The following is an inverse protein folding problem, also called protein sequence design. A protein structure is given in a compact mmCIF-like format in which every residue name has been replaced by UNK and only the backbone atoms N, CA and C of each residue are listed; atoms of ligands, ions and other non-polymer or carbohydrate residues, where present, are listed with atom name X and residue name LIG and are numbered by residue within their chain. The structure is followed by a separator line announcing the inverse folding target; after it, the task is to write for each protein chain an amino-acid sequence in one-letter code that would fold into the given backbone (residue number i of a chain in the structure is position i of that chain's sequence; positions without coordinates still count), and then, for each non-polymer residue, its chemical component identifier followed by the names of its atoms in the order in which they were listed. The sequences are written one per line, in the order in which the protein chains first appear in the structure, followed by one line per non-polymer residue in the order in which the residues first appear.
data_IF_027277547633
#
_entry.id   IF_027277547633
#
_cell.length_a   1.000
_cell.length_b   1.000
_cell.length_c   1.000
_cell.angle_alpha   90.00
_cell.angle_beta   90.00
_cell.angle_gamma   90.00
#
_symmetry.space_group_name_H-M   'P 1'
#
loop_
_entity.id
_entity.type
_entity.pdbx_description
1 polymer ?
#
# COMPACT_ATOMS: atom_id res chain seq x y z
N UNK A 1 8.22 -1.93 17.62
CA UNK A 1 8.92 -1.29 16.23
C UNK A 1 7.10 -1.02 15.05
N UNK A 2 6.49 0.30 15.30
CA UNK A 2 5.65 0.37 13.76
C UNK A 2 6.28 0.13 12.33
N UNK A 3 6.36 -0.84 11.90
CA UNK A 3 6.47 -0.97 10.44
C UNK A 3 5.63 -0.10 9.32
N UNK A 4 6.10 0.76 8.80
CA UNK A 4 5.19 1.17 7.81
C UNK A 4 5.29 0.27 6.55
N UNK A 5 4.45 -0.51 6.73
CA UNK A 5 4.52 -1.08 5.29
C UNK A 5 3.21 -0.59 4.10
N UNK A 6 3.93 -1.04 2.85
CA UNK A 6 3.53 0.14 1.79
C UNK A 6 3.82 -1.18 0.67
N UNK A 7 2.83 -1.08 -0.55
CA UNK A 7 3.05 -1.58 -1.85
C UNK A 7 4.34 -1.60 -2.42
N UNK A 8 5.40 -2.28 -3.04
CA UNK A 8 6.10 -1.89 -3.74
C UNK A 8 6.25 -1.57 -5.23
N UNK A 9 4.58 -1.60 -5.92
CA UNK A 9 4.22 -1.61 -6.81
C UNK A 9 2.94 -0.45 -6.91
N UNK A 10 2.88 0.18 -7.97
CA UNK A 10 1.51 1.10 -7.99
C UNK A 10 0.30 0.70 -8.24
N UNK A 11 -0.81 0.73 -7.20
CA UNK A 11 -1.69 -0.14 -7.13
C UNK A 11 -2.50 0.01 -8.09
N UNK A 12 -2.41 1.02 -9.28
CA UNK A 12 -3.23 1.51 -10.26
C UNK A 12 -2.89 0.23 -11.82
N UNK A 13 -1.06 0.62 -11.59
CA UNK A 13 -1.22 0.07 -13.21
C UNK A 13 0.21 -0.71 -12.77
N UNK A 14 0.60 -1.37 -11.81
CA UNK A 14 1.73 -2.22 -11.45
C UNK A 14 3.06 -1.79 -11.94
N UNK A 15 3.34 -0.38 -12.11
CA UNK A 15 4.73 0.32 -12.58
C UNK A 15 5.26 -0.23 -10.82
N UNK A 16 6.81 0.33 -10.64
CA UNK A 16 7.36 0.14 -9.62
C UNK A 16 7.00 1.77 -8.85
N UNK A 17 6.70 1.84 -7.24
CA UNK A 17 6.05 2.96 -6.79
C UNK A 17 7.22 3.83 -6.24
N UNK A 18 7.00 5.07 -6.70
CA UNK A 18 8.22 6.18 -6.52
C UNK A 18 7.35 6.73 -5.07
N UNK A 19 6.56 6.82 -4.36
CA UNK A 19 5.56 7.29 -3.23
C UNK A 19 4.71 6.42 -3.00
N UNK A 20 4.16 6.79 -1.77
CA UNK A 20 3.09 6.35 -0.77
C UNK A 20 1.88 7.24 -0.66
N UNK A 21 0.39 7.06 -0.46
CA UNK A 21 -0.09 7.91 -0.20
C UNK A 21 -1.74 6.68 0.06
N UNK A 22 -2.35 7.20 1.17
CA UNK A 22 -3.34 6.89 1.59
C UNK A 22 -3.18 5.00 1.74
N UNK A 23 -4.23 3.97 2.03
CA UNK A 23 -4.20 3.02 2.10
C UNK A 23 -4.78 1.88 1.44
N UNK A 24 -4.25 0.65 1.24
CA UNK A 24 -5.03 -0.56 0.61
C UNK A 24 -5.24 -1.74 1.60
N UNK A 25 -6.55 -2.37 1.83
CA UNK A 25 -6.86 -3.13 2.85
C UNK A 25 -6.00 -4.36 2.38
N UNK A 26 -5.00 -5.53 3.43
CA UNK A 26 -4.10 -6.46 3.10
C UNK A 26 -5.25 -7.30 3.96
N UNK A 27 -4.80 -8.54 4.29
CA UNK A 27 -5.57 -9.68 4.85
C UNK A 27 -4.28 -10.47 5.55
N UNK A 28 -3.46 -10.13 7.00
CA UNK A 28 -3.24 -11.06 7.79
C UNK A 28 -3.01 -12.12 8.46
N UNK A 29 -2.59 -13.32 8.38
CA UNK A 29 -3.19 -13.94 9.14
C UNK A 29 -2.36 -14.64 10.53
N UNK A 30 -3.33 -14.60 12.03
CA UNK A 30 -2.39 -14.63 13.03
C UNK A 30 -2.11 -15.94 13.60
N UNK A 31 -1.60 -16.08 14.15
CA UNK A 31 -1.26 -17.09 14.90
C UNK A 31 -2.58 -18.24 15.31
N UNK A 32 -3.44 -17.69 15.39
CA UNK A 32 -4.79 -18.81 15.20
C UNK A 32 -5.01 -19.17 14.34
N UNK A 33 -5.01 -18.93 12.90
CA UNK A 33 -4.90 -19.02 11.18
C UNK A 33 -5.87 -18.25 11.00
N UNK A 34 -6.64 -17.21 11.88
CA UNK A 34 -7.69 -16.34 11.36
C UNK A 34 -7.20 -14.86 10.54
N UNK A 35 -8.01 -14.12 9.72
CA UNK A 35 -7.55 -13.50 8.80
C UNK A 35 -8.05 -11.61 9.48
N UNK A 36 -6.89 -11.10 9.56
CA UNK A 36 -7.82 -9.59 10.12
C UNK A 36 -6.89 -8.79 8.81
N UNK A 37 -7.99 -7.69 9.13
CA UNK A 37 -7.69 -6.75 7.99
C UNK A 37 -6.66 -6.01 8.58
N UNK A 38 -5.08 -5.94 7.66
CA UNK A 38 -4.21 -5.15 7.98
C UNK A 38 -4.40 -3.52 6.95
N UNK A 39 -4.12 -2.32 7.39
CA UNK A 39 -3.57 -1.28 6.54
C UNK A 39 -2.79 -1.68 6.24
N UNK A 40 -2.26 -1.08 4.89
CA UNK A 40 -1.02 -1.15 3.49
C UNK A 40 -1.23 0.12 2.90
N UNK A 41 0.19 1.01 3.16
CA UNK A 41 0.32 2.19 2.17
C UNK A 41 -0.02 1.80 0.97
N UNK A 42 -0.83 2.52 -0.20
CA UNK A 42 -0.78 2.18 -1.29
C UNK A 42 0.08 2.81 -1.65
N UNK A 43 1.30 2.23 -2.24
CA UNK A 43 2.02 2.75 -3.43
C UNK A 43 1.62 3.59 -5.04
N UNK A 44 2.38 4.52 -5.71
CA UNK A 44 2.22 5.03 -6.63
C UNK A 44 3.21 5.24 -7.87
N UNK A 45 2.85 5.12 -8.88
CA UNK A 45 4.55 5.92 -9.65
C UNK A 45 4.20 6.92 -10.20
N UNK A 46 3.26 8.30 -9.63
CA UNK A 46 3.11 8.90 -10.53
C UNK A 46 1.54 9.70 -10.09
N UNK A 47 1.31 10.97 -10.09
CA UNK A 47 0.31 11.88 -9.43
C UNK A 47 -0.85 11.61 -10.11
N UNK A 48 -0.72 11.26 -11.27
CA UNK A 48 -1.86 11.33 -12.31
C UNK A 48 -2.39 9.53 -12.33
N UNK A 49 -1.89 8.59 -11.56
CA UNK A 49 -2.21 7.04 -11.44
C UNK A 49 -3.05 7.41 -10.48
N UNK A 50 -2.32 8.47 -9.11
CA UNK A 50 -3.62 8.69 -7.54
C UNK A 50 -4.80 9.52 -8.00
N UNK A 51 -4.72 10.58 -8.77
CA UNK A 51 -6.10 10.86 -9.48
C UNK A 51 -6.96 10.09 -10.54
N UNK A 52 -6.38 9.13 -10.78
CA UNK A 52 -7.32 8.03 -11.21
C UNK A 52 -8.22 7.04 -10.22
N UNK A 53 -7.49 7.00 -9.30
CA UNK A 53 -8.26 6.07 -8.02
C UNK A 53 -8.93 6.94 -7.24
N UNK A 54 -10.56 7.07 -7.41
CA UNK A 54 -10.99 7.71 -6.15
C UNK A 54 -10.97 6.73 -4.79
N UNK A 55 -10.19 7.05 -3.65
CA UNK A 55 -10.38 6.71 -2.30
C UNK A 55 -11.61 6.67 -1.89
N UNK A 56 -12.31 6.04 -1.55
CA UNK A 56 -13.65 5.62 -0.32
C UNK A 56 -13.16 6.35 1.01
N UNK A 57 -14.55 6.62 1.28
CA UNK A 57 -15.03 8.14 2.42
C UNK A 57 -13.41 7.58 3.93
N UNK A 58 -12.91 6.48 3.74
CA UNK A 58 -12.32 6.25 4.62
C UNK A 58 -10.49 6.47 4.10
N UNK A 59 -10.55 6.98 2.88
CA UNK A 59 -9.07 7.19 2.34
C UNK A 59 -8.60 5.82 2.00
N UNK A 60 -9.10 4.50 1.66
CA UNK A 60 -9.24 3.22 0.93
C UNK A 60 -9.22 2.93 -0.20
N UNK A 61 -7.93 2.50 -1.12
CA UNK A 61 -8.08 2.66 -2.57
C UNK A 61 -8.55 0.95 -2.83
N UNK A 62 -9.09 0.22 -1.70
CA UNK A 62 -9.58 -1.10 -1.80
C UNK A 62 -8.98 -1.85 -1.65
N UNK A 63 -9.09 -3.36 -1.86
CA UNK A 63 -8.16 -4.61 -1.49
C UNK A 63 -6.93 -5.20 -2.11
N UNK A 64 -5.97 -5.10 -1.22
CA UNK A 64 -4.38 -5.50 -1.40
C UNK A 64 -4.38 -6.96 -2.64
N UNK A 65 -3.64 -6.39 -3.85
CA UNK A 65 -3.89 -7.66 -4.35
C UNK A 65 -2.12 -8.20 -4.73
N UNK A 66 -1.35 -9.36 -4.35
CA UNK A 66 -0.18 -9.18 -4.44
C UNK A 66 0.45 -9.57 -5.74
N UNK A 67 -0.23 -10.12 -7.04
CA UNK A 67 0.24 -9.99 -8.29
C UNK A 67 -0.14 -8.83 -8.58
N UNK A 68 -0.74 -7.92 -8.40
CA UNK A 68 -0.59 -6.47 -8.88
C UNK A 68 0.28 -5.63 -8.42
N UNK A 69 0.10 -5.49 -6.98
CA UNK A 69 0.66 -4.61 -6.17
C UNK A 69 2.09 -4.77 -5.61
N UNK A 70 2.10 -5.97 -5.90
CA UNK A 70 3.58 -6.41 -5.55
C UNK A 70 3.82 -6.81 -4.47
N UNK A 71 5.17 -7.42 -3.51
CA UNK A 71 5.21 -7.71 -2.35
C UNK A 71 5.00 -6.22 -1.46
N UNK A 72 4.72 -6.41 -0.39
CA UNK A 72 4.34 -5.23 0.87
C UNK A 72 6.16 -5.10 1.37
N UNK A 73 6.56 -4.05 1.41
CA UNK A 73 7.97 -3.62 2.26
C UNK A 73 8.10 -2.44 3.24
N UNK A 74 8.61 -2.52 4.06
CA UNK A 74 9.03 -1.33 4.80
C UNK A 74 9.12 -0.14 4.23
N UNK A 75 8.25 0.74 4.09
CA UNK A 75 9.14 2.08 3.24
C UNK A 75 9.07 3.16 4.43
N UNK A 76 9.20 3.16 5.53
CA UNK A 76 9.38 4.34 6.71
C UNK A 76 10.61 4.91 6.26
N UNK A 77 12.07 4.61 5.84
CA UNK A 77 12.78 4.89 5.05
C UNK A 77 12.48 6.12 3.78
N UNK A 78 11.69 6.09 3.45
CA UNK A 78 11.40 6.21 2.10
C UNK A 78 10.31 7.49 2.17
N UNK A 79 9.36 7.87 2.98
CA UNK A 79 8.93 8.70 3.77
C UNK A 79 8.98 9.49 4.83
N UNK A 80 9.89 9.05 5.95
CA UNK A 80 10.69 9.82 7.00
C UNK A 80 12.17 10.18 6.91
N UNK A 81 12.85 8.90 6.25
CA UNK A 81 14.69 9.62 6.23
C UNK A 81 14.36 10.03 4.73
N UNK A 82 14.02 11.87 4.83
CA UNK A 82 14.91 12.76 3.60
C UNK A 82 16.05 12.38 3.54
N UNK A 83 16.63 11.90 2.45
CA UNK A 83 18.48 12.18 2.41
C UNK A 83 18.69 13.76 1.71
#
# INVERSE_FOLDING_TARGET
MNYYLGTSLCVCCGKNAVFHCGHVIAKEKMALGNFIDRKVLAGWCSDECHDKLKADVNGSFGKYNNVVHGPVKDCYEEMFVKK
#
